data_IF_766163002632
#
_entry.id   IF_766163002632
#
_cell.length_a   1.000
_cell.length_b   1.000
_cell.length_c   1.000
_cell.angle_alpha   90.00
_cell.angle_beta   90.00
_cell.angle_gamma   90.00
#
_symmetry.space_group_name_H-M   'P 1'
#
loop_
_entity.id
_entity.type
_entity.pdbx_description
1 polymer ?
#
# COMPACT_ATOMS: atom_id res chain seq x y z
N UNK A 1 17.00 30.79 7.91
CA UNK A 1 16.46 31.80 7.02
C UNK A 1 16.76 32.80 6.86
N UNK A 2 16.55 34.13 5.83
CA UNK A 2 16.81 35.27 5.83
C UNK A 2 15.64 36.01 6.34
N UNK A 3 15.73 37.29 7.68
CA UNK A 3 15.06 37.73 8.23
C UNK A 3 14.40 38.82 7.19
N UNK A 4 14.97 39.00 6.00
CA UNK A 4 14.47 40.54 5.04
C UNK A 4 12.94 39.93 4.44
N UNK A 5 11.83 40.99 4.66
CA UNK A 5 11.18 40.29 4.34
C UNK A 5 10.69 40.38 2.33
N UNK A 6 11.47 41.04 1.97
CA UNK A 6 11.50 41.63 0.56
C UNK A 6 12.48 39.71 -0.25
N UNK A 7 13.39 39.73 0.27
CA UNK A 7 14.52 38.42 0.46
C UNK A 7 13.36 36.82 0.54
N UNK A 8 12.12 37.17 2.07
CA UNK A 8 11.50 35.78 1.94
C UNK A 8 10.50 35.92 0.95
N UNK A 9 10.08 37.14 0.56
CA UNK A 9 9.11 36.99 -0.58
C UNK A 9 9.49 36.78 -1.97
N UNK A 10 10.55 37.32 -2.45
CA UNK A 10 11.34 36.29 -3.41
C UNK A 10 11.20 34.97 -3.58
N UNK A 11 11.89 34.60 -2.55
CA UNK A 11 11.91 32.99 -2.07
C UNK A 11 10.51 32.04 -2.59
N UNK A 12 9.80 32.77 -1.78
CA UNK A 12 8.20 32.21 -2.16
C UNK A 12 7.89 31.92 -3.50
N UNK A 13 7.99 32.89 -4.13
CA UNK A 13 7.75 32.98 -5.40
C UNK A 13 8.75 32.31 -6.55
N UNK A 14 10.25 32.60 -6.09
CA UNK A 14 10.55 31.22 -6.99
C UNK A 14 10.46 29.94 -6.91
N UNK A 15 9.85 29.36 -5.08
CA UNK A 15 9.72 28.02 -5.07
C UNK A 15 7.99 27.97 -5.88
N UNK A 16 7.26 29.08 -5.39
CA UNK A 16 5.78 28.17 -6.36
C UNK A 16 5.88 28.40 -7.98
N UNK A 17 6.84 29.54 -8.25
CA UNK A 17 7.21 29.18 -10.26
C UNK A 17 7.79 27.55 -10.18
N UNK A 18 8.90 27.01 -9.74
CA UNK A 18 9.15 25.89 -9.92
C UNK A 18 8.25 24.76 -9.53
N UNK A 19 7.78 25.02 -8.21
CA UNK A 19 6.32 24.52 -8.24
C UNK A 19 5.36 24.21 -9.41
N UNK A 20 4.91 25.32 -10.15
CA UNK A 20 4.15 25.20 -11.43
C UNK A 20 4.65 24.56 -12.83
N UNK A 21 5.80 24.65 -12.42
CA UNK A 21 6.83 24.30 -13.72
C UNK A 21 7.23 22.99 -13.11
N UNK A 22 7.35 22.17 -12.05
CA UNK A 22 7.33 20.53 -12.02
C UNK A 22 5.91 20.06 -12.04
N UNK A 23 4.68 20.52 -11.62
CA UNK A 23 3.99 19.84 -11.71
C UNK A 23 3.31 20.12 -13.12
N UNK A 24 3.13 21.07 -14.00
CA UNK A 24 3.25 20.89 -14.90
C UNK A 24 3.86 20.12 -15.83
N UNK A 25 5.06 19.60 -15.81
CA UNK A 25 6.18 18.56 -16.22
C UNK A 25 6.03 17.07 -16.23
N UNK A 26 5.32 16.78 -14.60
CA UNK A 26 5.37 15.55 -14.61
C UNK A 26 4.24 15.12 -13.87
N UNK A 27 3.16 15.96 -14.13
CA UNK A 27 1.47 15.80 -14.35
C UNK A 27 0.91 15.94 -15.40
N UNK A 28 1.02 16.63 -16.12
CA UNK A 28 0.15 17.35 -16.94
C UNK A 28 0.25 17.13 -18.33
N UNK A 29 1.75 17.28 -18.67
CA UNK A 29 1.88 16.89 -20.24
C UNK A 29 2.12 15.05 -20.30
N UNK A 30 2.19 14.21 -19.19
CA UNK A 30 2.10 12.78 -19.63
C UNK A 30 0.70 12.28 -20.07
N UNK A 31 0.03 12.94 -19.42
CA UNK A 31 -1.99 12.78 -19.15
C UNK A 31 -1.89 13.35 -21.33
N UNK A 32 -1.50 14.17 -21.07
CA UNK A 32 -2.15 14.69 -22.72
C UNK A 32 -1.57 14.41 -23.80
N UNK A 33 -0.34 13.48 -24.08
CA UNK A 33 -0.23 13.51 -25.15
C UNK A 33 1.03 12.47 -25.75
N UNK A 34 0.61 11.03 -26.40
CA UNK A 34 2.03 10.30 -27.44
C UNK A 34 2.21 11.57 -28.18
N UNK A 35 3.97 11.54 -28.82
CA UNK A 35 4.66 11.64 -29.36
C UNK A 35 5.19 13.14 -29.85
N UNK A 36 4.93 14.12 -28.71
CA UNK A 36 6.23 15.52 -29.49
C UNK A 36 6.42 15.67 -28.20
N UNK A 37 6.31 15.85 -27.12
CA UNK A 37 6.67 16.41 -25.69
C UNK A 37 7.37 15.32 -24.56
N UNK A 38 7.76 14.28 -25.35
CA UNK A 38 8.70 13.07 -24.48
C UNK A 38 10.01 13.52 -24.64
N UNK A 39 10.60 14.17 -25.19
CA UNK A 39 11.86 14.78 -25.38
C UNK A 39 12.04 16.07 -24.33
N UNK A 40 10.96 16.80 -23.70
CA UNK A 40 10.99 17.79 -22.92
C UNK A 40 10.91 17.08 -21.48
N UNK A 41 9.97 16.62 -21.41
CA UNK A 41 10.20 15.50 -19.94
C UNK A 41 11.78 14.99 -19.61
N UNK A 42 12.27 14.19 -20.80
CA UNK A 42 13.23 13.68 -20.64
C UNK A 42 14.40 14.94 -20.53
N UNK A 43 14.21 15.77 -20.93
CA UNK A 43 15.21 16.76 -20.78
C UNK A 43 15.40 17.49 -19.24
N UNK A 44 13.82 17.50 -18.93
CA UNK A 44 13.57 17.88 -17.53
C UNK A 44 14.20 16.94 -16.92
N UNK A 45 14.25 16.17 -16.73
CA UNK A 45 14.70 14.95 -15.76
C UNK A 45 16.20 14.92 -15.88
N UNK A 46 16.78 14.82 -17.62
CA UNK A 46 18.55 14.82 -17.36
C UNK A 46 19.93 16.17 -16.84
N UNK A 47 19.31 17.38 -17.37
CA UNK A 47 19.49 18.18 -17.42
C UNK A 47 18.98 19.82 -16.65
N UNK A 48 17.94 20.19 -16.21
CA UNK A 48 17.20 20.96 -15.21
C UNK A 48 17.30 20.63 -13.83
N UNK A 49 16.39 19.61 -14.01
CA UNK A 49 16.08 19.41 -12.27
C UNK A 49 17.27 18.58 -11.64
N UNK A 50 17.88 17.97 -11.89
CA UNK A 50 19.48 17.80 -11.06
C UNK A 50 20.03 19.45 -10.24
N UNK A 51 20.18 20.57 -11.49
CA UNK A 51 20.83 21.44 -10.41
C UNK A 51 20.09 21.90 -9.70
N UNK A 52 18.47 21.58 -9.61
CA UNK A 52 17.45 22.53 -9.07
C UNK A 52 17.18 21.30 -7.84
N UNK A 53 17.08 20.33 -7.96
CA UNK A 53 16.69 19.50 -6.64
C UNK A 53 18.45 18.76 -5.76
N UNK A 54 18.93 18.73 -6.32
CA UNK A 54 20.48 18.93 -5.77
C UNK A 54 20.95 20.28 -4.84
N UNK A 55 19.85 21.19 -5.25
CA UNK A 55 20.00 21.86 -4.25
C UNK A 55 19.21 22.36 -3.24
N UNK A 56 17.83 22.17 -3.63
CA UNK A 56 16.46 22.25 -2.70
C UNK A 56 16.60 21.02 -1.70
N UNK A 57 16.90 20.20 -1.91
CA UNK A 57 16.16 18.81 -0.92
C UNK A 57 17.39 19.07 0.51
N UNK A 58 18.58 19.16 0.03
CA UNK A 58 19.70 19.61 1.27
C UNK A 58 19.38 20.96 2.06
N UNK A 59 18.54 21.71 1.12
CA UNK A 59 18.30 22.94 1.32
C UNK A 59 16.90 22.69 2.64
N UNK A 60 16.28 21.82 1.88
CA UNK A 60 15.09 21.61 3.20
C UNK A 60 15.32 20.70 4.24
N UNK A 61 16.01 19.99 3.66
CA UNK A 61 16.56 18.71 5.08
C UNK A 61 17.13 19.71 6.53
N UNK A 62 18.27 20.56 5.84
CA UNK A 62 18.19 21.71 6.98
C UNK A 62 17.87 22.46 7.76
N UNK A 63 16.88 23.43 7.10
CA UNK A 63 15.51 23.79 7.04
C UNK A 63 14.81 23.25 8.03
N UNK A 64 14.11 22.34 7.63
CA UNK A 64 13.31 21.49 8.34
C UNK A 64 14.13 20.64 10.04
N UNK A 65 15.23 20.06 9.77
CA UNK A 65 15.85 19.86 10.96
C UNK A 65 16.03 20.83 12.34
N UNK A 66 15.97 22.24 11.45
CA UNK A 66 15.93 23.17 12.21
C UNK A 66 14.79 23.76 13.36
N UNK A 67 14.00 23.14 12.79
CA UNK A 67 12.18 23.73 12.93
C UNK A 67 12.07 22.44 14.22
N UNK A 68 12.11 23.02 15.24
CA UNK A 68 11.22 22.33 16.76
C UNK A 68 10.11 22.89 17.38
N UNK A 69 10.14 24.47 17.19
CA UNK A 69 8.92 24.86 17.37
C UNK A 69 8.18 25.64 15.97
N UNK A 70 6.58 26.02 16.88
CA UNK A 70 5.86 27.05 15.36
C UNK A 70 6.82 27.83 15.24
N UNK A 71 6.91 27.91 13.93
CA UNK A 71 7.89 28.95 13.05
C UNK A 71 6.95 30.38 12.79
N UNK A 72 7.46 31.75 13.02
CA UNK A 72 6.46 32.40 12.53
C UNK A 72 5.96 33.04 11.19
N UNK A 73 5.06 33.70 11.08
CA UNK A 73 3.99 33.53 10.03
C UNK A 73 4.92 33.20 8.80
N UNK A 74 5.95 34.47 8.66
CA UNK A 74 6.57 34.86 7.28
C UNK A 74 7.54 33.19 6.97
N UNK A 75 8.05 32.94 7.97
CA UNK A 75 9.32 31.11 8.03
C UNK A 75 8.37 30.74 8.08
N UNK A 76 6.97 30.37 8.36
CA UNK A 76 5.92 29.19 8.10
C UNK A 76 5.95 29.86 6.33
N UNK A 77 5.38 30.49 5.73
CA UNK A 77 4.63 30.78 4.25
C UNK A 77 5.99 30.41 3.64
N UNK A 78 7.07 30.37 3.74
CA UNK A 78 8.55 29.67 3.19
C UNK A 78 9.36 28.92 3.05
N UNK A 79 8.70 28.24 4.40
CA UNK A 79 8.63 26.72 4.54
C UNK A 79 7.54 26.15 3.69
N UNK A 80 6.52 26.13 3.90
CA UNK A 80 5.31 25.76 3.01
C UNK A 80 5.84 25.79 1.42
N UNK A 81 6.20 26.82 1.16
CA UNK A 81 6.43 27.39 -0.71
C UNK A 81 8.04 25.77 -1.14
N UNK A 82 9.02 26.34 -0.26
CA UNK A 82 9.53 25.57 -0.34
C UNK A 82 9.32 23.56 -0.01
N UNK A 83 8.65 23.67 1.16
CA UNK A 83 8.43 21.80 1.00
C UNK A 83 7.29 21.43 -0.58
N UNK A 84 6.48 22.61 -1.00
CA UNK A 84 5.47 22.33 -2.06
C UNK A 84 6.64 22.23 -3.35
N UNK A 85 7.31 22.69 -3.31
CA UNK A 85 8.45 22.59 -4.44
C UNK A 85 9.46 21.13 -4.32
N UNK A 86 10.04 21.43 -3.16
CA UNK A 86 10.66 19.78 -3.07
C UNK A 86 9.46 18.57 -3.33
N UNK A 87 8.63 18.81 -2.76
CA UNK A 87 7.28 17.31 -3.20
C UNK A 87 7.38 17.12 -4.65
N UNK A 88 8.20 17.52 -5.46
CA UNK A 88 7.73 17.04 -7.00
C UNK A 88 9.41 16.87 -6.88
N UNK A 89 10.25 16.12 -6.70
CA UNK A 89 11.26 15.87 -6.66
C UNK A 89 11.40 14.50 -7.12
N UNK A 90 11.90 14.88 -8.34
CA UNK A 90 12.30 13.36 -9.39
C UNK A 90 12.75 12.14 -8.29
N UNK A 91 12.30 10.72 -8.82
CA UNK A 91 12.88 9.71 -8.08
C UNK A 91 14.59 9.24 -8.35
N UNK A 92 14.76 9.61 -9.50
CA UNK A 92 15.91 9.74 -9.70
C UNK A 92 17.24 10.58 -9.03
N UNK A 93 16.59 12.09 -8.26
CA UNK A 93 17.66 12.73 -7.84
C UNK A 93 17.69 12.51 -6.12
N UNK A 94 16.76 11.68 -5.72
CA UNK A 94 16.64 11.08 -4.30
C UNK A 94 17.46 9.82 -4.43
N UNK A 95 18.12 8.91 -5.30
CA UNK A 95 18.82 8.11 -5.75
C UNK A 95 20.05 8.57 -5.52
N UNK A 96 20.25 9.86 -5.84
CA UNK A 96 21.40 10.05 -6.56
C UNK A 96 21.54 11.54 -5.35
N UNK A 97 21.13 11.83 -4.53
CA UNK A 97 20.73 12.62 -3.48
C UNK A 97 22.39 13.77 -3.44
N UNK A 98 22.45 14.80 -3.07
CA UNK A 98 23.78 15.92 -2.62
C UNK A 98 23.41 15.97 -0.92
N UNK A 99 22.61 15.24 -0.27
CA UNK A 99 22.64 15.27 1.20
C UNK A 99 23.84 14.83 1.79
N UNK A 100 23.90 15.38 2.96
CA UNK A 100 25.22 14.89 3.58
C UNK A 100 25.18 13.54 4.34
N UNK A 101 26.20 12.67 3.89
CA UNK A 101 25.58 10.95 4.56
C UNK A 101 25.25 10.85 5.75
N UNK A 102 24.36 10.35 5.90
CA UNK A 102 23.93 9.61 7.59
C UNK A 102 23.61 8.47 7.38
N UNK A 103 24.63 7.69 8.27
CA UNK A 103 24.35 6.07 7.73
C UNK A 103 24.15 5.72 9.67
N UNK A 104 23.70 4.46 9.61
CA UNK A 104 22.89 3.97 11.15
C UNK A 104 24.15 2.73 11.13
N UNK A 105 24.42 2.39 12.24
CA UNK A 105 25.34 1.50 12.23
C UNK A 105 25.26 0.00 12.38
N UNK A 106 23.47 -0.34 13.32
CA UNK A 106 22.87 -1.04 13.48
C UNK A 106 22.09 -1.68 12.18
N UNK A 107 22.17 -0.62 10.84
CA UNK A 107 20.89 -1.07 9.48
C UNK A 107 21.55 -2.17 9.03
N UNK A 108 21.32 -3.39 8.97
CA UNK A 108 21.72 -4.56 8.37
C UNK A 108 20.87 -4.54 7.28
N UNK A 109 20.28 -3.33 6.85
CA UNK A 109 19.69 -3.58 5.61
C UNK A 109 20.57 -3.24 4.15
N UNK A 110 20.83 -3.62 3.54
CA UNK A 110 21.74 -4.17 1.96
C UNK A 110 21.13 -3.08 1.40
N UNK A 111 20.88 -1.79 1.78
CA UNK A 111 20.31 -0.50 0.72
C UNK A 111 21.85 0.20 0.51
N UNK A 112 21.82 0.61 -1.12
CA UNK A 112 22.72 1.58 -1.42
C UNK A 112 23.28 2.71 -0.12
N UNK A 113 23.77 3.51 -0.09
CA UNK A 113 24.86 4.14 1.17
C UNK A 113 23.98 6.15 0.89
N UNK A 114 23.61 5.92 -0.55
CA UNK A 114 22.11 7.03 -0.48
C UNK A 114 20.88 6.72 -0.18
N UNK A 115 20.57 5.62 -0.74
CA UNK A 115 19.40 5.54 0.17
C UNK A 115 18.92 5.32 1.24
N UNK A 116 19.82 4.71 2.33
CA UNK A 116 19.97 4.79 3.56
C UNK A 116 20.64 6.63 3.85
N UNK A 117 21.15 7.15 3.54
CA UNK A 117 21.09 8.45 3.65
C UNK A 117 20.04 9.30 3.61
N UNK A 118 18.93 9.28 2.22
CA UNK A 118 17.67 9.17 2.24
C UNK A 118 16.58 9.15 3.41
N UNK A 119 16.63 7.78 3.39
CA UNK A 119 15.45 7.32 4.98
C UNK A 119 16.13 7.80 6.08
N UNK A 120 17.55 8.39 6.38
CA UNK A 120 17.82 8.09 7.59
C UNK A 120 17.51 10.18 8.05
N UNK A 121 17.54 10.85 6.30
CA UNK A 121 17.32 12.20 6.97
C UNK A 121 15.96 12.20 6.97
N UNK A 122 14.84 11.55 5.73
CA UNK A 122 13.43 11.96 5.81
C UNK A 122 12.41 10.98 6.79
N UNK A 123 13.14 9.79 7.44
CA UNK A 123 12.25 9.09 8.26
C UNK A 123 11.50 9.94 9.67
N UNK A 124 12.39 10.63 10.21
CA UNK A 124 12.42 11.31 11.44
C UNK A 124 11.39 12.74 11.24
N UNK A 125 11.42 13.02 9.98
CA UNK A 125 10.65 14.18 9.49
C UNK A 125 9.09 13.53 10.01
N UNK A 126 8.65 12.51 9.53
CA UNK A 126 7.58 12.01 9.85
C UNK A 126 6.56 12.56 11.03
N UNK A 127 7.83 12.24 11.72
CA UNK A 127 7.15 13.15 13.42
C UNK A 127 7.48 15.04 13.27
N UNK A 128 7.42 15.91 12.58
CA UNK A 128 7.75 17.07 12.40
C UNK A 128 6.16 17.46 13.06
N UNK A 129 6.37 19.04 13.50
CA UNK A 129 5.10 19.45 13.88
C UNK A 129 4.84 20.36 13.19
N UNK A 130 5.43 20.49 11.69
CA UNK A 130 5.05 21.34 10.94
C UNK A 130 4.78 20.42 10.10
N UNK A 131 3.18 20.64 9.58
CA UNK A 131 2.63 19.80 8.62
C UNK A 131 2.97 19.68 7.10
N UNK A 132 3.90 20.61 6.60
CA UNK A 132 4.51 21.02 4.99
C UNK A 132 5.68 19.84 4.80
N UNK A 133 6.42 20.00 6.25
CA UNK A 133 7.35 19.21 6.29
C UNK A 133 7.02 18.06 6.54
N UNK A 134 6.39 17.60 7.33
CA UNK A 134 5.33 16.14 7.67
C UNK A 134 4.99 15.30 6.26
N UNK A 135 4.32 15.73 5.41
CA UNK A 135 3.37 15.86 4.33
C UNK A 135 4.81 15.52 3.38
N UNK A 136 5.43 16.45 3.26
CA UNK A 136 6.48 16.43 1.91
C UNK A 136 7.73 15.13 2.00
N UNK A 137 8.07 15.06 3.42
CA UNK A 137 9.02 14.06 3.75
C UNK A 137 8.52 12.60 3.42
N UNK A 138 7.12 12.90 3.82
CA UNK A 138 6.36 11.22 3.88
C UNK A 138 5.80 11.39 2.09
N UNK A 139 5.54 12.06 0.99
CA UNK A 139 5.64 12.32 -0.51
C UNK A 139 6.66 11.54 -0.85
N UNK A 140 8.02 11.66 -0.90
CA UNK A 140 8.96 11.95 -0.75
C UNK A 140 9.91 10.27 -0.62
N UNK A 141 9.04 9.76 0.58
CA UNK A 141 9.27 8.50 1.17
C UNK A 141 8.99 7.74 0.53
N UNK A 142 7.46 8.20 -0.28
CA UNK A 142 6.60 7.39 -0.60
C UNK A 142 6.95 6.54 -2.22
N UNK A 143 7.14 7.44 -2.76
CA UNK A 143 8.36 7.92 -4.08
C UNK A 143 9.04 6.52 -3.97
N UNK A 144 9.76 6.31 -3.25
CA UNK A 144 11.20 5.50 -2.84
C UNK A 144 10.55 4.01 -2.64
N UNK A 145 9.30 3.54 -1.93
CA UNK A 145 9.14 2.57 -1.56
C UNK A 145 9.42 1.58 -2.63
N UNK A 146 8.68 1.60 -3.48
CA UNK A 146 8.33 0.67 -4.59
C UNK A 146 9.96 0.30 -5.05
N UNK A 147 10.85 0.69 -5.12
CA UNK A 147 12.09 0.45 -5.28
C UNK A 147 13.39 0.08 -4.34
N UNK A 148 12.99 -0.22 -3.84
CA UNK A 148 13.66 -0.45 -2.13
C UNK A 148 13.97 -2.14 -1.66
N UNK A 149 12.35 -2.62 -1.98
CA UNK A 149 12.77 -4.09 -2.52
C UNK A 149 13.36 -4.79 -3.53
N UNK A 150 13.86 -4.15 -4.18
CA UNK A 150 14.43 -4.77 -5.21
C UNK A 150 16.53 -5.03 -4.83
N UNK A 151 16.43 -4.70 -3.96
CA UNK A 151 17.72 -4.73 -3.36
C UNK A 151 17.83 -5.67 -2.50
N UNK A 152 17.00 -6.26 -1.80
CA UNK A 152 16.91 -7.29 -0.80
C UNK A 152 17.23 -8.57 -1.62
N UNK A 153 16.22 -8.29 -3.06
CA UNK A 153 15.74 -9.59 -3.82
C UNK A 153 17.16 -10.02 -4.37
N UNK A 154 18.36 -9.58 -4.31
CA UNK A 154 19.79 -9.96 -4.53
C UNK A 154 20.47 -10.57 -4.01
N UNK A 155 19.81 -10.98 -2.48
CA UNK A 155 21.38 -11.16 -1.75
C UNK A 155 20.52 -13.13 -2.12
N UNK A 156 21.82 -14.00 -1.96
CA UNK A 156 22.03 -15.67 -2.30
C UNK A 156 21.58 -15.45 -0.91
N UNK A 157 20.92 -16.69 -0.59
CA UNK A 157 20.13 -17.01 0.70
C UNK A 157 21.50 -18.08 1.11
N UNK A 158 22.08 -18.17 2.71
CA UNK A 158 22.75 -19.06 3.15
C UNK A 158 21.95 -20.10 3.75
N UNK A 159 22.41 -21.04 4.30
CA UNK A 159 21.68 -22.55 4.04
C UNK A 159 20.26 -22.51 5.00
N UNK A 160 19.70 -23.35 4.49
CA UNK A 160 18.41 -23.41 5.30
C UNK A 160 18.04 -23.52 6.90
N UNK A 161 18.78 -23.12 7.43
CA UNK A 161 18.93 -23.37 8.86
C UNK A 161 18.83 -21.87 9.57
N UNK A 162 19.75 -21.16 9.05
CA UNK A 162 20.61 -19.37 9.35
C UNK A 162 19.50 -18.25 8.70
N UNK A 163 18.42 -19.04 8.00
CA UNK A 163 17.49 -17.15 7.13
C UNK A 163 17.30 -16.25 7.81
N UNK A 164 18.43 -15.36 7.55
CA UNK A 164 18.64 -14.38 8.66
C UNK A 164 16.74 -13.08 8.38
N UNK A 165 15.87 -13.39 9.00
CA UNK A 165 14.39 -12.56 9.01
C UNK A 165 14.78 -10.98 8.20
N UNK A 166 14.57 -10.61 7.19
CA UNK A 166 14.54 -9.57 6.62
C UNK A 166 13.44 -8.53 7.13
N UNK A 167 14.44 -7.59 7.72
CA UNK A 167 13.41 -6.35 8.18
C UNK A 167 12.94 -5.37 7.15
N UNK A 168 12.58 -4.32 7.34
CA UNK A 168 12.28 -2.99 6.90
C UNK A 168 13.04 -2.35 6.73
N UNK A 169 13.37 -1.20 6.37
CA UNK A 169 14.33 0.12 7.03
C UNK A 169 14.70 0.33 7.99
N UNK A 170 15.77 0.20 8.94
CA UNK A 170 15.73 0.60 10.14
C UNK A 170 15.31 2.03 9.87
N UNK A 171 15.51 3.16 9.59
CA UNK A 171 14.78 4.28 9.73
C UNK A 171 13.47 4.21 9.98
N UNK A 172 13.08 3.70 9.01
CA UNK A 172 11.09 3.79 9.42
C UNK A 172 10.38 2.94 10.15
N UNK A 173 11.35 2.25 10.68
CA UNK A 173 11.28 1.28 11.57
C UNK A 173 11.38 2.08 12.65
N UNK A 174 12.26 2.80 13.63
CA UNK A 174 12.97 3.47 14.28
C UNK A 174 11.82 4.65 14.81
N UNK A 175 10.84 5.23 13.89
CA UNK A 175 9.95 6.02 13.80
C UNK A 175 8.49 5.78 13.75
N UNK A 176 8.24 4.22 13.07
CA UNK A 176 6.71 3.34 13.68
C UNK A 176 7.11 2.80 15.06
N UNK A 177 8.03 2.36 15.12
CA UNK A 177 8.16 1.49 16.90
C UNK A 177 8.16 2.87 18.03
N UNK A 178 8.84 3.79 17.79
CA UNK A 178 9.09 5.02 18.45
C UNK A 178 7.49 5.42 19.12
N UNK A 179 7.30 5.93 17.60
CA UNK A 179 5.41 6.38 17.56
C UNK A 179 5.03 5.29 18.19
N UNK A 180 4.67 4.04 18.24
CA UNK A 180 3.61 3.23 18.85
C UNK A 180 4.15 3.31 20.15
N UNK A 181 4.70 3.37 20.60
CA UNK A 181 4.99 3.55 22.09
C UNK A 181 4.59 4.92 22.57
N UNK A 182 4.94 5.79 22.49
CA UNK A 182 4.32 6.38 22.53
C UNK A 182 2.46 6.78 22.80
N UNK A 183 1.85 6.54 21.13
CA UNK A 183 0.67 5.96 21.08
C UNK A 183 -0.13 4.57 22.20
N UNK A 184 1.08 3.99 22.39
CA UNK A 184 0.18 2.86 23.35
C UNK A 184 0.20 3.36 24.83
N UNK A 185 1.13 4.16 25.27
CA UNK A 185 1.08 4.98 26.49
C UNK A 185 -0.01 6.07 26.84
N UNK A 186 -0.30 6.56 25.73
CA UNK A 186 -1.49 7.84 25.64
C UNK A 186 -2.74 7.46 25.51
N UNK A 187 -2.94 6.07 24.62
CA UNK A 187 -4.35 5.10 24.90
C UNK A 187 -4.31 4.47 24.96
N UNK A 188 -3.62 3.94 26.70
CA UNK A 188 -3.10 3.13 27.32
C UNK A 188 -5.32 2.91 28.29
N UNK A 189 -5.60 4.00 28.52
CA UNK A 189 -7.23 4.09 29.28
C UNK A 189 -8.27 4.13 28.48
N UNK A 190 -8.09 4.49 26.96
CA UNK A 190 -9.17 3.69 26.11
C UNK A 190 -9.53 2.99 25.53
N UNK A 191 -10.10 2.09 25.62
CA UNK A 191 -10.62 0.26 25.17
C UNK A 191 -11.51 1.11 24.06
N UNK A 192 -11.10 -0.15 23.22
CA UNK A 192 -11.15 -0.73 21.49
C UNK A 192 -12.19 -0.77 21.74
N UNK A 193 -12.65 0.37 20.38
CA UNK A 193 -14.35 0.57 20.34
C UNK A 193 -14.97 1.90 20.98
N UNK A 194 -14.29 2.48 21.99
CA UNK A 194 -14.59 3.85 21.81
C UNK A 194 -13.68 4.53 21.64
N UNK A 195 -14.19 5.86 20.89
CA UNK A 195 -13.68 6.73 19.80
C UNK A 195 -13.01 7.98 20.67
N UNK A 196 -11.59 8.20 20.09
CA UNK A 196 -10.94 9.01 20.65
C UNK A 196 -11.07 10.48 19.88
N UNK A 197 -11.32 11.29 20.38
CA UNK A 197 -10.84 12.79 19.36
C UNK A 197 -9.71 13.34 20.10
N UNK A 198 -9.35 13.35 19.31
CA UNK A 198 -7.88 13.84 19.42
C UNK A 198 -7.26 15.47 18.53
N UNK A 199 -7.26 16.18 19.58
CA UNK A 199 -6.95 17.69 18.84
C UNK A 199 -6.18 17.86 17.89
N UNK A 200 -6.44 18.71 17.05
CA UNK A 200 -5.46 19.05 15.42
C UNK A 200 -4.49 19.59 16.26
N UNK A 201 -4.21 20.83 16.74
CA UNK A 201 -3.26 21.47 17.43
C UNK A 201 -2.29 20.97 18.58
N UNK A 202 -2.60 19.43 18.53
CA UNK A 202 -2.16 18.81 19.78
C UNK A 202 -0.77 18.18 19.08
N UNK A 203 0.42 17.73 20.20
CA UNK A 203 1.50 16.64 20.06
C UNK A 203 1.12 15.28 19.34
N UNK A 204 -0.04 14.60 20.18
CA UNK A 204 -0.97 13.66 19.83
C UNK A 204 -1.41 13.36 18.57
N UNK A 205 -2.24 14.87 18.15
CA UNK A 205 -2.37 14.47 16.65
C UNK A 205 -0.81 14.39 15.41
N UNK A 206 0.03 15.16 15.99
CA UNK A 206 1.74 14.36 15.16
C UNK A 206 1.87 13.57 15.10
N UNK A 207 1.95 12.70 16.15
CA UNK A 207 2.70 11.17 16.24
C UNK A 207 1.33 10.15 15.96
N UNK A 208 -0.04 10.61 15.84
CA UNK A 208 -0.85 9.64 15.17
C UNK A 208 -0.45 9.80 13.70
N UNK A 209 -0.60 11.01 13.29
CA UNK A 209 -0.56 11.75 12.23
C UNK A 209 0.95 10.35 11.11
N UNK A 210 1.98 10.88 12.13
CA UNK A 210 3.26 9.80 11.59
C UNK A 210 3.18 8.64 11.55
N UNK A 211 2.71 8.57 12.97
CA UNK A 211 2.40 6.52 12.74
C UNK A 211 1.62 6.22 11.46
N UNK A 212 0.39 7.21 11.25
CA UNK A 212 -0.06 6.35 10.09
C UNK A 212 0.89 6.42 8.76
N UNK A 213 1.53 7.69 8.78
CA UNK A 213 2.02 7.73 7.62
C UNK A 213 3.42 6.76 7.18
N UNK A 214 3.93 6.57 8.39
CA UNK A 214 4.71 5.49 8.96
C UNK A 214 4.15 3.55 8.37
N UNK A 215 3.19 4.04 8.57
CA UNK A 215 2.36 2.27 8.77
C UNK A 215 1.83 2.67 6.60
N UNK A 216 1.79 3.78 6.20
CA UNK A 216 1.26 4.03 4.61
C UNK A 216 2.32 3.37 3.81
N UNK A 217 4.12 4.57 4.33
CA UNK A 217 5.28 3.82 3.31
C UNK A 217 5.48 2.20 3.71
N UNK A 218 5.42 1.44 5.13
CA UNK A 218 5.45 0.40 5.39
C UNK A 218 4.29 -0.64 4.26
N UNK A 219 3.15 -0.38 4.08
CA UNK A 219 2.89 -0.89 2.88
C UNK A 219 2.73 -0.89 1.64
N UNK A 220 3.23 0.27 1.17
CA UNK A 220 3.66 0.77 0.24
C UNK A 220 4.99 -0.17 -0.16
N UNK A 221 6.23 -0.33 0.86
CA UNK A 221 7.36 -0.84 0.61
C UNK A 221 6.63 -2.50 0.39
N UNK A 222 5.82 -3.05 1.21
CA UNK A 222 5.07 -4.58 0.98
C UNK A 222 4.44 -4.71 -0.60
N UNK A 223 3.90 -3.61 -1.01
CA UNK A 223 3.20 -3.95 -2.30
C UNK A 223 4.18 -3.80 -3.50
N UNK A 224 5.62 -3.26 -3.17
CA UNK A 224 6.86 -2.97 -4.22
C UNK A 224 7.30 -4.67 -4.07
N UNK A 225 7.34 -5.35 -3.37
CA UNK A 225 8.00 -6.37 -2.60
C UNK A 225 7.49 -7.80 -3.91
N UNK A 226 8.25 -8.83 -3.62
CA UNK A 226 7.98 -9.60 -4.22
C UNK A 226 7.63 -10.72 -3.22
N UNK A 227 6.56 -12.28 -4.34
CA UNK A 227 5.91 -12.99 -2.96
C UNK A 227 6.71 -13.08 -1.54
N UNK A 228 7.49 -13.28 -1.92
CA UNK A 228 8.78 -14.37 -1.31
C UNK A 228 9.60 -13.40 0.06
N UNK A 229 9.61 -12.63 -0.47
CA UNK A 229 10.55 -11.38 0.60
C UNK A 229 9.27 -10.53 1.51
N UNK A 230 7.81 -10.27 0.49
CA UNK A 230 6.66 -10.35 1.65
C UNK A 230 6.21 -11.29 3.14
N UNK A 231 6.56 -12.60 2.76
CA UNK A 231 6.74 -13.51 2.92
C UNK A 231 7.42 -13.07 4.59
N UNK A 232 8.87 -12.86 4.46
CA UNK A 232 9.62 -12.25 5.44
C UNK A 232 8.94 -10.89 6.13
N UNK A 233 9.23 -10.14 5.27
CA UNK A 233 8.58 -8.62 6.12
C UNK A 233 7.48 -9.17 7.01
N UNK A 234 6.37 -9.99 6.56
CA UNK A 234 5.24 -10.51 6.85
C UNK A 234 5.84 -11.23 8.26
N UNK A 235 6.78 -12.53 8.46
CA UNK A 235 7.30 -12.74 9.39
C UNK A 235 7.60 -12.02 10.57
N UNK A 236 8.57 -11.31 10.28
CA UNK A 236 9.09 -9.82 11.13
C UNK A 236 7.72 -9.28 11.88
N UNK A 237 6.97 -8.58 10.68
CA UNK A 237 5.80 -7.69 11.34
C UNK A 237 5.29 -8.42 12.43
N UNK A 238 5.22 -10.06 12.22
CA UNK A 238 4.65 -10.78 13.20
C UNK A 238 5.26 -10.87 14.74
N UNK A 239 6.83 -11.29 14.40
CA UNK A 239 7.25 -11.52 15.34
C UNK A 239 7.98 -10.23 16.59
N UNK A 240 7.24 -8.82 15.58
CA UNK A 240 7.27 -7.86 16.66
C UNK A 240 5.69 -7.80 16.92
N UNK A 241 4.48 -7.97 16.76
CA UNK A 241 3.34 -7.80 17.09
C UNK A 241 2.93 -6.58 16.55
N UNK A 242 3.32 -5.99 15.65
CA UNK A 242 3.29 -4.63 14.74
C UNK A 242 1.70 -4.71 14.23
N UNK A 243 1.03 -5.44 13.79
CA UNK A 243 -0.48 -6.19 13.17
C UNK A 243 -1.28 -4.87 14.50
N UNK A 244 -1.05 -6.27 15.61
CA UNK A 244 -1.93 -5.87 16.81
C UNK A 244 -1.92 -4.92 17.44
N UNK A 245 -0.83 -4.32 17.65
CA UNK A 245 -0.92 -2.78 17.83
C UNK A 245 -1.35 -1.67 16.62
N UNK A 246 -0.84 -2.04 15.53
CA UNK A 246 -2.09 -1.13 14.59
C UNK A 246 -3.10 -0.98 14.47
N UNK A 247 -3.88 -2.49 14.91
CA UNK A 247 -5.08 -2.63 15.27
C UNK A 247 -5.95 -2.08 16.11
N UNK A 248 -5.34 -1.84 17.32
CA UNK A 248 -5.57 -1.59 18.57
C UNK A 248 -5.97 -0.08 18.65
N UNK A 249 -4.74 0.48 17.96
CA UNK A 249 -4.27 1.92 17.75
C UNK A 249 -5.66 2.51 16.94
N UNK A 250 -5.79 1.81 16.01
CA UNK A 250 -6.55 1.89 14.74
C UNK A 250 -8.39 2.06 14.95
N UNK A 251 -8.83 1.20 15.77
CA UNK A 251 -10.01 0.82 16.25
C UNK A 251 -10.16 2.04 17.36
N UNK A 252 -9.35 2.55 17.91
CA UNK A 252 -9.49 4.03 18.85
C UNK A 252 -9.80 5.17 18.14
N UNK A 253 -9.32 5.61 16.86
CA UNK A 253 -9.45 6.59 16.03
C UNK A 253 -10.30 6.56 14.80
N UNK A 254 -10.56 5.12 14.01
CA UNK A 254 -11.57 5.03 13.03
C UNK A 254 -12.99 6.13 13.38
N UNK A 255 -13.36 6.43 12.46
CA UNK A 255 -14.76 7.12 12.80
C UNK A 255 -15.87 6.45 12.61
N UNK A 256 -16.68 6.25 13.75
CA UNK A 256 -17.87 5.74 14.11
C UNK A 256 -18.74 5.12 12.72
N UNK A 257 -18.59 6.45 11.39
CA UNK A 257 -19.61 6.78 10.19
C UNK A 257 -18.21 7.34 9.31
N UNK A 258 -17.37 6.73 8.43
CA UNK A 258 -16.88 6.92 7.61
C UNK A 258 -17.17 7.73 6.32
N UNK A 259 -17.87 8.31 6.55
CA UNK A 259 -18.36 9.45 5.36
C UNK A 259 -17.40 10.67 5.04
N UNK A 260 -17.31 11.02 4.09
CA UNK A 260 -16.38 12.33 3.80
C UNK A 260 -17.76 13.49 3.84
N UNK A 261 -17.30 14.38 4.44
CA UNK A 261 -18.12 15.57 4.17
C UNK A 261 -18.34 16.48 2.65
N UNK A 262 -19.55 15.95 2.63
CA UNK A 262 -19.80 17.03 1.32
C UNK A 262 -19.75 18.25 1.25
N UNK A 263 -18.61 18.99 0.19
CA UNK A 263 -17.79 20.15 0.02
C UNK A 263 -18.72 20.73 -0.53
N UNK A 264 -19.19 21.86 0.31
CA UNK A 264 -20.53 22.56 -0.41
C UNK A 264 -19.81 24.32 -1.38
N UNK A 265 -19.37 23.67 -2.45
CA UNK A 265 -19.23 24.10 -3.62
C UNK A 265 -19.83 23.61 -4.83
N UNK A 266 -21.07 24.63 -4.86
CA UNK A 266 -22.02 24.57 -6.80
C UNK A 266 -22.09 23.55 -7.37
N UNK A 267 -23.23 23.05 -6.56
CA UNK A 267 -24.28 22.27 -7.96
C UNK A 267 -25.74 22.17 -7.14
N UNK A 268 -26.24 23.30 -7.94
CA UNK A 268 -27.67 23.80 -7.88
C UNK A 268 -28.07 22.57 -8.90
N UNK A 269 -28.34 21.14 -8.39
CA UNK A 269 -29.16 20.60 -9.39
C UNK A 269 -29.98 19.82 -8.18
N UNK A 270 -31.71 20.13 -8.04
CA UNK A 270 -32.30 19.32 -7.31
C UNK A 270 -32.50 18.00 -7.61
N UNK A 271 -31.57 17.13 -7.60
CA UNK A 271 -31.73 15.92 -7.81
C UNK A 271 -31.31 15.45 -6.19
N UNK A 272 -32.18 14.29 -5.82
CA UNK A 272 -31.61 13.81 -4.17
C UNK A 272 -30.37 13.55 -3.95
N UNK A 273 -30.20 14.52 -2.73
CA UNK A 273 -28.67 13.86 -2.37
C UNK A 273 -28.54 12.95 -1.54
N UNK A 274 -28.60 11.86 -2.27
CA UNK A 274 -28.44 10.61 -1.78
C UNK A 274 -26.62 9.83 -1.68
N UNK A 275 -25.66 10.68 -2.43
CA UNK A 275 -24.54 10.59 -2.55
C UNK A 275 -23.70 10.57 -1.65
N UNK A 276 -23.34 10.07 -0.25
CA UNK A 276 -22.92 10.40 0.80
C UNK A 276 -21.25 9.42 0.33
N UNK A 277 -20.01 9.87 0.05
CA UNK A 277 -19.19 9.22 -0.07
C UNK A 277 -18.52 8.39 1.10
N UNK A 278 -17.88 7.38 0.78
CA UNK A 278 -17.40 6.67 1.70
C UNK A 278 -16.00 6.98 1.39
N UNK A 279 -15.45 7.37 2.70
CA UNK A 279 -13.58 7.26 3.12
C UNK A 279 -12.77 5.97 2.81
N UNK A 280 -13.55 4.98 2.40
CA UNK A 280 -13.18 3.74 2.51
C UNK A 280 -12.68 3.96 0.11
N UNK A 281 -13.54 4.60 -0.12
CA UNK A 281 -13.69 4.51 -1.69
C UNK A 281 -12.25 5.40 -2.65
N UNK A 282 -11.77 6.61 -1.66
CA UNK A 282 -10.90 7.34 -1.93
C UNK A 282 -9.82 7.84 -1.31
N UNK A 283 -8.59 8.21 -1.94
CA UNK A 283 -7.32 7.68 -1.13
C UNK A 283 -7.09 9.63 -0.34
N UNK A 284 -7.14 9.65 0.75
CA UNK A 284 -6.71 11.10 1.55
C UNK A 284 -6.02 11.96 0.71
N UNK A 285 -6.72 13.48 0.57
CA UNK A 285 -5.84 14.13 -0.11
C UNK A 285 -5.78 15.24 0.53
N UNK A 286 -4.11 15.01 1.19
CA UNK A 286 -3.54 15.59 1.71
C UNK A 286 -2.63 16.66 1.22
N UNK A 287 -2.78 17.95 0.92
CA UNK A 287 -1.92 19.30 1.01
C UNK A 287 -1.06 19.80 1.79
N UNK A 288 0.40 19.85 1.37
CA UNK A 288 0.90 20.13 2.54
C UNK A 288 1.09 21.63 2.40
N UNK A 289 0.17 22.43 1.64
CA UNK A 289 -0.18 24.00 1.59
C UNK A 289 -1.68 24.15 2.06
N UNK A 290 -2.41 23.10 2.66
CA UNK A 290 -3.60 23.21 3.68
C UNK A 290 -3.40 23.09 5.38
N UNK A 291 -4.03 24.28 5.98
CA UNK A 291 -4.38 23.88 7.14
C UNK A 291 -4.71 21.85 7.89
N UNK A 292 -4.33 21.92 8.75
CA UNK A 292 -4.91 20.67 9.33
C UNK A 292 -6.21 20.47 9.33
N UNK A 293 -6.93 19.60 9.05
CA UNK A 293 -8.41 19.41 9.02
C UNK A 293 -8.43 18.17 9.89
N UNK A 294 -9.80 17.92 10.56
CA UNK A 294 -9.95 16.71 11.68
C UNK A 294 -10.00 15.52 11.02
N UNK A 295 -10.77 15.76 9.49
CA UNK A 295 -10.96 14.69 8.09
C UNK A 295 -9.64 14.26 7.81
N UNK A 296 -8.82 14.88 7.98
CA UNK A 296 -6.89 14.39 7.57
C UNK A 296 -6.71 13.15 8.07
N UNK A 297 -6.90 13.51 9.60
CA UNK A 297 -6.95 11.85 10.84
C UNK A 297 -7.27 10.72 10.27
N UNK A 298 -8.99 11.28 10.62
CA UNK A 298 -10.24 10.15 10.22
C UNK A 298 -9.57 9.52 9.03
N UNK A 299 -9.44 10.25 7.99
CA UNK A 299 -9.93 9.25 6.37
C UNK A 299 -8.26 8.92 6.72
N UNK A 300 -7.18 9.54 6.74
CA UNK A 300 -5.66 8.71 7.10
C UNK A 300 -5.96 7.23 7.52
N UNK A 301 -6.63 7.30 8.87
CA UNK A 301 -6.86 6.12 9.76
C UNK A 301 -7.60 5.14 8.87
N UNK A 302 -8.50 5.28 8.05
CA UNK A 302 -9.66 4.48 7.08
C UNK A 302 -8.37 3.88 5.93
N UNK A 303 -7.39 4.89 5.17
CA UNK A 303 -6.42 4.51 4.50
C UNK A 303 -5.55 3.71 4.89
N UNK A 304 -5.18 3.32 5.55
CA UNK A 304 -4.17 2.61 6.65
C UNK A 304 -4.75 1.37 7.06
N UNK A 305 -5.98 1.84 7.31
CA UNK A 305 -7.07 0.30 7.82
C UNK A 305 -7.30 -0.54 6.66
N UNK A 306 -7.50 0.19 5.44
CA UNK A 306 -7.96 -0.46 4.37
C UNK A 306 -6.81 -1.25 3.80
N UNK A 307 -5.45 -0.73 3.53
CA UNK A 307 -4.52 -1.40 3.27
C UNK A 307 -3.51 -2.82 3.89
N UNK A 308 -3.99 -2.25 4.70
CA UNK A 308 -3.58 -3.45 5.63
C UNK A 308 -4.75 -4.40 5.57
N UNK A 309 -5.79 -4.43 5.37
CA UNK A 309 -6.75 -5.52 5.18
C UNK A 309 -6.56 -6.00 3.75
N UNK A 310 -5.87 -5.71 2.90
CA UNK A 310 -5.25 -5.59 1.43
C UNK A 310 -4.74 -6.61 1.24
N UNK A 311 -3.26 -5.79 1.95
CA UNK A 311 -1.51 -6.51 1.79
C UNK A 311 -1.12 -7.21 2.89
N UNK A 312 -1.88 -7.01 4.02
CA UNK A 312 -1.86 -8.46 5.45
C UNK A 312 -3.01 -8.71 5.71
N UNK A 313 -3.92 -9.43 5.12
CA UNK A 313 -4.78 -10.00 5.34
C UNK A 313 -4.77 -11.13 6.19
N UNK A 314 -3.39 -12.14 6.11
CA UNK A 314 -3.12 -13.25 6.53
C UNK A 314 -2.92 -12.93 7.78
N UNK A 315 -1.82 -11.77 8.25
CA UNK A 315 -1.83 -11.01 9.68
C UNK A 315 -3.31 -10.86 10.87
N UNK A 316 -3.65 -10.16 9.59
CA UNK A 316 -4.92 -9.63 10.49
C UNK A 316 -6.13 -10.69 10.40
N UNK A 317 -6.35 -11.87 9.73
CA UNK A 317 -7.22 -13.13 10.34
C UNK A 317 -6.35 -13.60 11.60
N UNK A 318 -5.37 -13.57 11.35
CA UNK A 318 -4.53 -14.19 12.77
C UNK A 318 -4.69 -13.53 13.79
N UNK A 319 -4.56 -11.84 14.15
CA UNK A 319 -5.10 -10.97 14.98
C UNK A 319 -6.60 -11.53 15.28
N UNK A 320 -7.44 -11.51 14.33
CA UNK A 320 -8.80 -11.47 14.45
C UNK A 320 -9.15 -12.61 15.09
N UNK A 321 -8.89 -13.76 15.07
CA UNK A 321 -9.04 -15.34 15.59
C UNK A 321 -8.35 -15.14 16.95
N UNK A 322 -7.79 -14.53 17.34
CA UNK A 322 -6.60 -14.69 18.61
C UNK A 322 -7.22 -13.44 19.87
N UNK A 323 -7.75 -12.27 19.46
CA UNK A 323 -8.61 -11.61 19.98
C UNK A 323 -9.67 -11.94 20.57
N UNK A 324 -10.63 -11.04 21.89
CA UNK A 324 -11.60 -11.71 22.65
C UNK A 324 -12.68 -11.73 21.66
N UNK A 325 -13.77 -11.90 22.24
CA UNK A 325 -15.12 -11.81 21.93
C UNK A 325 -16.15 -10.89 21.55
N UNK A 326 -15.47 -10.12 22.41
CA UNK A 326 -16.11 -8.69 22.11
C UNK A 326 -15.46 -7.40 20.84
N UNK A 327 -14.22 -7.98 20.98
CA UNK A 327 -13.13 -6.95 20.57
C UNK A 327 -13.41 -7.20 19.02
N UNK A 328 -13.62 -9.02 18.49
CA UNK A 328 -13.46 -9.68 17.24
C UNK A 328 -14.83 -9.28 16.58
N UNK A 329 -15.92 -9.00 17.27
CA UNK A 329 -17.37 -8.42 17.16
C UNK A 329 -17.77 -6.78 16.59
N UNK A 330 -16.66 -6.20 17.46
CA UNK A 330 -16.44 -4.77 17.08
C UNK A 330 -16.08 -4.73 15.39
N UNK A 331 -14.67 -5.50 15.31
CA UNK A 331 -14.13 -5.41 14.06
C UNK A 331 -14.81 -6.12 12.81
N UNK A 332 -15.49 -6.76 13.24
CA UNK A 332 -16.36 -7.90 12.24
C UNK A 332 -17.70 -6.65 11.75
N UNK A 333 -17.99 -6.05 12.51
CA UNK A 333 -19.30 -5.39 12.41
C UNK A 333 -18.93 -4.04 11.40
N UNK A 334 -18.08 -3.40 12.06
CA UNK A 334 -17.02 -2.30 10.92
C UNK A 334 -16.58 -2.90 9.77
N UNK A 335 -16.18 -4.02 9.71
CA UNK A 335 -15.23 -4.10 8.41
C UNK A 335 -16.63 -4.84 7.35
N UNK A 336 -17.43 -5.51 7.81
CA UNK A 336 -18.48 -6.02 7.14
C UNK A 336 -18.96 -4.75 6.71
N UNK A 337 -19.50 -3.59 7.40
CA UNK A 337 -20.56 -2.40 6.77
C UNK A 337 -19.87 -1.64 6.11
N UNK A 338 -18.61 -1.57 6.34
CA UNK A 338 -18.20 -0.26 5.51
C UNK A 338 -16.81 -0.56 4.18
N UNK A 339 -15.91 -1.67 5.01
CA UNK A 339 -14.83 -2.29 4.17
C UNK A 339 -15.04 -3.41 3.13
N UNK A 340 -15.81 -4.71 3.59
CA UNK A 340 -15.95 -5.49 2.83
C UNK A 340 -16.55 -5.51 1.84
N UNK A 341 -17.51 -4.55 1.37
CA UNK A 341 -17.96 -4.33 -0.01
C UNK A 341 -17.32 -3.26 -1.62
N UNK A 342 -16.50 -2.37 -0.40
CA UNK A 342 -15.12 -1.69 -1.11
C UNK A 342 -14.15 -3.07 -1.99
N UNK A 343 -13.49 -3.80 -0.93
CA UNK A 343 -12.59 -4.45 -0.86
C UNK A 343 -12.83 -5.80 -2.28
N UNK A 344 -14.45 -6.46 -1.70
CA UNK A 344 -14.41 -7.56 -2.72
C UNK A 344 -14.70 -6.59 -4.05
N UNK A 345 -15.61 -5.33 -3.97
CA UNK A 345 -15.77 -4.56 -5.79
C UNK A 345 -14.09 -4.51 -6.43
N UNK A 346 -13.46 -4.05 -6.10
CA UNK A 346 -12.44 -4.39 -6.19
C UNK A 346 -11.50 -5.65 -6.88
N UNK A 347 -11.48 -6.45 -5.77
CA UNK A 347 -10.88 -8.10 -6.21
C UNK A 347 -11.72 -8.24 -7.64
N UNK A 348 -12.89 -8.23 -7.56
CA UNK A 348 -13.56 -8.68 -8.31
C UNK A 348 -13.82 -8.52 -9.84
N UNK A 349 -13.48 -6.97 -9.38
CA UNK A 349 -13.10 -5.71 -11.13
C UNK A 349 -12.05 -6.29 -11.43
N UNK A 350 -10.72 -6.30 -10.59
CA UNK A 350 -9.44 -6.71 -11.08
C UNK A 350 -9.44 -7.82 -11.75
N UNK A 351 -10.38 -9.19 -11.22
CA UNK A 351 -10.84 -10.31 -12.23
C UNK A 351 -11.68 -10.16 -13.83
N UNK A 352 -12.45 -9.14 -13.50
CA UNK A 352 -13.18 -8.58 -14.36
C UNK A 352 -12.08 -8.49 -15.85
N UNK A 353 -11.17 -7.71 -15.80
CA UNK A 353 -10.52 -6.62 -16.47
C UNK A 353 -9.11 -7.84 -16.70
N UNK A 354 -8.78 -8.48 -15.79
CA UNK A 354 -8.15 -9.27 -16.31
C UNK A 354 -8.60 -10.66 -17.46
N UNK A 355 -9.90 -11.06 -17.36
CA UNK A 355 -10.51 -12.32 -17.92
C UNK A 355 -10.15 -12.07 -19.23
N UNK A 356 -10.21 -10.78 -20.16
CA UNK A 356 -9.49 -10.89 -21.69
C UNK A 356 -8.00 -11.79 -21.58
N UNK A 357 -7.12 -12.13 -20.99
CA UNK A 357 -5.96 -12.63 -20.99
C UNK A 357 -5.91 -14.07 -20.39
N UNK A 358 -6.62 -14.81 -20.39
CA UNK A 358 -6.35 -16.25 -19.79
C UNK A 358 -7.09 -16.88 -20.85
N UNK A 359 -6.05 -17.82 -21.38
CA UNK A 359 -6.33 -18.58 -22.32
C UNK A 359 -6.64 -20.11 -21.79
N UNK A 360 -8.14 -20.40 -22.87
CA UNK A 360 -8.81 -22.03 -22.09
C UNK A 360 -9.56 -21.62 -20.56
N UNK A 361 -9.24 -20.52 -20.43
CA UNK A 361 -10.38 -20.48 -19.45
C UNK A 361 -11.35 -19.67 -19.28
N UNK A 362 -12.78 -19.52 -18.71
CA UNK A 362 -13.62 -18.62 -19.00
C UNK A 362 -13.87 -17.96 -17.64
N UNK A 363 -14.22 -16.92 -17.52
CA UNK A 363 -14.31 -16.08 -15.96
C UNK A 363 -15.59 -15.42 -16.06
N UNK A 364 -16.66 -15.53 -15.35
CA UNK A 364 -17.68 -15.46 -15.16
C UNK A 364 -17.85 -14.34 -13.40
N UNK A 365 -18.17 -13.05 -13.15
CA UNK A 365 -18.19 -12.32 -12.13
C UNK A 365 -19.79 -12.55 -11.52
N UNK A 366 -20.06 -12.30 -10.30
CA UNK A 366 -20.81 -12.26 -9.75
C UNK A 366 -20.83 -10.89 -8.46
N UNK A 367 -20.70 -9.95 -8.77
CA UNK A 367 -20.57 -8.89 -7.84
C UNK A 367 -21.39 -8.38 -7.14
N UNK A 368 -22.82 -8.76 -6.84
CA UNK A 368 -23.42 -8.34 -6.13
C UNK A 368 -23.90 -10.34 -4.85
N UNK A 369 -23.24 -11.40 -5.29
CA UNK A 369 -23.03 -12.25 -4.79
C UNK A 369 -21.75 -12.56 -3.72
N UNK A 370 -20.74 -11.70 -4.62
CA UNK A 370 -19.50 -12.05 -4.20
C UNK A 370 -18.40 -13.22 -4.25
N UNK A 371 -19.29 -13.46 -5.68
CA UNK A 371 -18.43 -14.47 -6.56
C UNK A 371 -17.94 -14.34 -8.01
N UNK A 372 -16.84 -15.44 -8.20
CA UNK A 372 -16.15 -15.54 -9.41
C UNK A 372 -15.99 -17.00 -9.66
N UNK A 373 -16.69 -17.74 -10.70
CA UNK A 373 -17.12 -18.58 -11.08
C UNK A 373 -15.93 -18.71 -12.36
N UNK A 374 -14.93 -19.88 -12.79
CA UNK A 374 -14.10 -20.52 -13.25
C UNK A 374 -14.25 -21.06 -13.90
N UNK A 375 -14.69 -21.51 -15.30
CA UNK A 375 -14.38 -22.91 -15.95
C UNK A 375 -13.34 -22.75 -17.34
N UNK A 376 -12.80 -23.97 -16.70
CA UNK A 376 -11.78 -24.58 -17.49
C UNK A 376 -11.72 -25.77 -19.08
N UNK A 377 -11.04 -25.67 -20.10
CA UNK A 377 -11.87 -26.11 -21.23
C UNK A 377 -10.49 -26.51 -21.98
N UNK A 378 -10.08 -27.64 -21.56
CA UNK A 378 -9.05 -28.04 -22.66
C UNK A 378 -9.38 -29.20 -23.36
N UNK A 379 -9.23 -29.86 -24.23
CA UNK A 379 -9.49 -30.77 -25.35
C UNK A 379 -11.36 -31.31 -24.78
N UNK A 380 -11.40 -32.64 -24.32
CA UNK A 380 -12.34 -32.77 -23.83
C UNK A 380 -12.73 -32.62 -22.18
N UNK A 381 -11.94 -32.40 -21.94
CA UNK A 381 -12.15 -32.42 -20.42
C UNK A 381 -12.68 -30.89 -20.07
N UNK A 382 -13.28 -30.68 -19.11
CA UNK A 382 -14.35 -29.43 -18.38
C UNK A 382 -14.29 -29.51 -16.93
N UNK A 383 -13.53 -28.15 -16.47
CA UNK A 383 -13.48 -28.40 -15.20
C UNK A 383 -13.94 -26.56 -14.79
N UNK A 384 -15.24 -26.77 -13.82
CA UNK A 384 -15.70 -25.62 -13.24
C UNK A 384 -15.07 -25.55 -11.50
N UNK A 385 -15.08 -24.11 -11.19
CA UNK A 385 -14.95 -23.86 -9.88
C UNK A 385 -15.70 -22.17 -9.27
N UNK A 386 -16.07 -22.31 -7.77
CA UNK A 386 -16.74 -21.16 -7.78
C UNK A 386 -15.94 -20.73 -6.21
N UNK A 387 -15.13 -19.40 -6.76
CA UNK A 387 -15.18 -18.41 -5.22
C UNK A 387 -15.69 -17.82 -4.42
N UNK A 388 -16.27 -17.46 -3.82
CA UNK A 388 -16.98 -16.79 -2.97
C UNK A 388 -16.14 -16.08 -1.94
N UNK A 389 -16.53 -14.94 -1.57
CA UNK A 389 -15.62 -13.32 -0.68
C UNK A 389 -16.92 -14.07 0.18
N UNK A 390 -16.85 -14.09 1.92
CA UNK A 390 -17.32 -13.98 2.68
C UNK A 390 -17.79 -12.11 2.47
N UNK A 391 -19.49 -11.83 3.75
CA UNK A 391 -19.57 -10.57 3.90
C UNK A 391 -18.93 -10.02 4.55
N UNK A 392 -17.67 -10.74 5.42
CA UNK A 392 -16.65 -9.77 5.84
C UNK A 392 -15.48 -9.97 5.75
N UNK A 393 -14.84 -10.42 4.32
CA UNK A 393 -13.75 -10.19 3.38
C UNK A 393 -12.69 -8.61 3.99
N UNK A 394 -11.25 -9.08 4.84
CA UNK A 394 -10.90 -10.40 4.15
C UNK A 394 -10.86 -11.16 5.56
N UNK A 395 -11.67 -10.92 6.66
CA UNK A 395 -11.56 -11.71 8.15
C UNK A 395 -12.30 -12.78 7.71
N UNK A 396 -12.99 -13.09 7.67
CA UNK A 396 -13.97 -14.45 7.12
C UNK A 396 -12.40 -15.45 6.26
N UNK A 397 -13.08 -16.52 6.26
CA UNK A 397 -12.85 -17.46 5.08
C UNK A 397 -13.45 -17.14 3.82
N UNK A 398 -12.52 -17.60 3.07
CA UNK A 398 -13.51 -17.45 1.21
C UNK A 398 -13.67 -18.67 1.14
N UNK A 399 -14.75 -19.14 0.22
CA UNK A 399 -15.43 -20.70 0.09
C UNK A 399 -14.93 -20.90 -1.05
N UNK A 400 -14.42 -22.21 -1.91
CA UNK A 400 -13.85 -22.70 -3.05
C UNK A 400 -15.30 -24.03 -3.48
N UNK A 401 -16.00 -23.48 -3.95
CA UNK A 401 -17.27 -24.76 -4.31
C UNK A 401 -16.41 -25.49 -5.68
N UNK A 402 -17.23 -26.77 -5.77
CA UNK A 402 -16.51 -27.50 -7.12
C UNK A 402 -18.10 -27.08 -7.90
N UNK A 403 -17.68 -26.89 -9.09
CA UNK A 403 -19.00 -27.03 -10.01
C UNK A 403 -19.13 -28.21 -11.02
N UNK A 404 -19.11 -28.75 -12.35
CA UNK A 404 -18.52 -29.38 -13.17
C UNK A 404 -17.69 -29.91 -13.24
N UNK A 405 -17.24 -31.32 -12.78
CA UNK A 405 -15.10 -32.42 -13.20
C UNK A 405 -15.79 -32.96 -14.52
N UNK A 406 -15.25 -33.08 -15.40
CA UNK A 406 -15.18 -34.61 -16.65
C UNK A 406 -13.80 -34.50 -16.35
N UNK A 407 -13.22 -36.30 -16.35
CA UNK A 407 -12.33 -36.82 -16.39
C UNK A 407 -11.07 -36.44 -15.86
N UNK A 408 -11.21 -35.78 -14.98
CA UNK A 408 -10.41 -35.46 -13.46
C UNK A 408 -10.53 -36.79 -12.40
N UNK A 409 -9.32 -37.11 -12.63
CA UNK A 409 -9.09 -38.25 -10.99
C UNK A 409 -9.40 -37.26 -9.79
N UNK A 410 -10.74 -38.11 -8.26
CA UNK A 410 -11.09 -37.53 -7.63
C UNK A 410 -9.66 -36.91 -6.36
N UNK A 411 -8.94 -37.79 -6.71
CA UNK A 411 -7.72 -37.37 -5.05
C UNK A 411 -6.74 -36.25 -5.74
N UNK A 412 -6.60 -36.35 -7.31
CA UNK A 412 -5.91 -34.79 -7.92
C UNK A 412 -6.92 -33.59 -7.51
N UNK A 413 -8.09 -33.60 -8.15
CA UNK A 413 -8.68 -32.50 -7.70
C UNK A 413 -8.98 -31.66 -6.24
N UNK A 414 -8.81 -33.35 -5.24
CA UNK A 414 -8.80 -32.23 -4.19
C UNK A 414 -8.05 -32.04 -3.75
N UNK A 415 -6.94 -31.97 -4.31
CA UNK A 415 -5.21 -31.43 -4.03
C UNK A 415 -5.37 -30.08 -4.37
N UNK A 416 -5.93 -30.07 -5.44
CA UNK A 416 -5.69 -28.67 -6.41
C UNK A 416 -6.65 -27.84 -5.86
N UNK A 417 -7.94 -28.11 -5.17
CA UNK A 417 -8.61 -27.28 -4.18
C UNK A 417 -7.97 -26.69 -3.02
N UNK A 418 -7.48 -28.06 -2.30
CA UNK A 418 -7.10 -27.56 -1.33
C UNK A 418 -5.67 -26.81 -1.42
N UNK A 419 -5.01 -26.50 -2.44
CA UNK A 419 -4.02 -25.89 -2.74
C UNK A 419 -4.76 -24.15 -2.48
N UNK A 420 -5.48 -24.12 -3.69
CA UNK A 420 -5.85 -23.11 -4.11
C UNK A 420 -6.44 -22.34 -2.58
N UNK A 421 -7.46 -23.12 -1.90
CA UNK A 421 -7.91 -22.57 -1.10
C UNK A 421 -6.92 -22.17 0.42
N UNK A 422 -6.26 -23.19 0.46
CA UNK A 422 -4.33 -22.86 1.34
C UNK A 422 -4.11 -21.59 0.83
N UNK A 423 -3.75 -21.28 -0.68
CA UNK A 423 -3.10 -20.15 -1.06
C UNK A 423 -3.79 -18.87 -1.07
N UNK A 424 -5.42 -19.04 -1.10
CA UNK A 424 -6.29 -17.94 -0.91
C UNK A 424 -6.37 -16.92 0.37
N UNK A 425 -6.51 -18.47 1.31
CA UNK A 425 -6.34 -18.26 2.88
C UNK A 425 -5.75 -17.69 3.43
N UNK A 426 -4.11 -18.08 3.06
CA UNK A 426 -2.60 -18.14 3.69
C UNK A 426 -1.51 -17.47 3.55
N UNK A 427 -1.52 -17.14 2.05
CA UNK A 427 -0.51 -16.44 1.22
C UNK A 427 -0.70 -14.95 0.46
N UNK A 428 -1.48 -14.09 1.54
CA UNK A 428 -1.76 -12.84 0.87
C UNK A 428 -2.00 -12.72 -0.46
N UNK A 429 -2.84 -13.59 -1.13
CA UNK A 429 -2.71 -13.83 -2.76
C UNK A 429 -4.14 -13.54 -3.10
N UNK A 430 -4.17 -12.45 -4.48
CA UNK A 430 -5.54 -12.03 -4.84
C UNK A 430 -6.11 -13.66 -5.63
N UNK A 431 -7.34 -13.72 -6.14
CA UNK A 431 -8.31 -14.48 -6.28
C UNK A 431 -7.70 -15.00 -8.12
N UNK A 432 -7.35 -13.83 -8.54
CA UNK A 432 -6.69 -13.97 -10.26
C UNK A 432 -5.35 -14.78 -10.28
N UNK A 433 -4.80 -14.31 -8.96
CA UNK A 433 -2.84 -14.89 -8.57
C UNK A 433 -3.45 -16.95 -8.43
N UNK A 434 -4.50 -16.52 -7.63
CA UNK A 434 -5.18 -18.22 -7.34
C UNK A 434 -5.67 -18.68 -8.20
N UNK A 435 -6.60 -18.09 -9.12
CA UNK A 435 -7.10 -18.77 -10.69
C UNK A 435 -6.34 -19.14 -11.49
N UNK A 436 -5.00 -18.30 -11.70
CA UNK A 436 -3.30 -18.31 -12.26
C UNK A 436 -2.92 -18.96 -11.78
N UNK A 437 -2.77 -19.71 -10.44
CA UNK A 437 -1.95 -20.87 -9.90
C UNK A 437 -2.73 -21.87 -10.31
N UNK A 438 -4.15 -22.00 -10.33
CA UNK A 438 -4.80 -23.29 -10.43
C UNK A 438 -4.93 -24.12 -12.22
N UNK A 439 -5.08 -22.98 -12.61
CA UNK A 439 -4.73 -23.04 -14.37
C UNK A 439 -3.29 -24.03 -14.67
N UNK A 440 -1.90 -23.24 -13.99
CA UNK A 440 -0.82 -23.78 -13.97
C UNK A 440 -0.51 -24.84 -13.86
N UNK A 441 -1.51 -25.60 -12.65
CA UNK A 441 -0.94 -26.83 -12.25
C UNK A 441 -2.42 -27.93 -12.93
N UNK A 442 -3.35 -27.16 -13.44
CA UNK A 442 -4.02 -28.24 -14.64
C UNK A 442 -3.01 -28.44 -15.72
N UNK A 443 -2.63 -27.54 -16.32
CA UNK A 443 -1.94 -27.39 -17.27
C UNK A 443 -0.47 -28.01 -16.77
N UNK A 444 0.43 -28.20 -16.01
CA UNK A 444 1.31 -29.13 -15.35
C UNK A 444 0.81 -30.58 -15.43
N UNK A 445 -0.19 -30.66 -15.34
CA UNK A 445 -0.91 -32.33 -15.06
C UNK A 445 -1.40 -32.63 -16.55
N UNK A 446 -1.85 -31.90 -17.00
CA UNK A 446 -2.38 -32.40 -18.61
C UNK A 446 -1.53 -32.78 -19.40
N UNK A 447 0.08 -31.78 -19.42
CA UNK A 447 1.04 -31.64 -20.15
C UNK A 447 1.87 -33.19 -19.63
N UNK A 448 1.82 -33.34 -18.23
CA UNK A 448 2.82 -34.30 -17.79
C UNK A 448 2.20 -35.79 -18.15
N UNK A 449 0.90 -35.97 -18.04
CA UNK A 449 -0.26 -36.81 -18.56
C UNK A 449 -0.52 -37.24 -19.79
N UNK A 450 -0.06 -36.17 -21.16
CA UNK A 450 0.20 -36.26 -22.47
C UNK A 450 1.51 -37.31 -22.89
N UNK A 451 2.40 -37.30 -21.92
CA UNK A 451 3.04 -38.44 -21.71
C UNK A 451 2.96 -39.84 -21.58
N UNK A 452 1.87 -39.56 -20.79
CA UNK A 452 1.51 -41.47 -20.15
C UNK A 452 0.43 -41.43 -20.74
N UNK A 453 -0.72 -40.86 -21.48
CA UNK A 453 -1.43 -41.21 -22.32
C UNK A 453 -1.60 -41.13 -23.27
N UNK A 454 -0.73 -40.81 -24.33
CA UNK A 454 -0.02 -41.04 -25.53
C UNK A 454 0.72 -42.58 -25.44
N UNK A 455 1.18 -42.96 -24.41
CA UNK A 455 1.81 -44.28 -24.69
C UNK A 455 0.84 -45.11 -24.07
N UNK A 456 -0.56 -44.89 -23.28
CA UNK A 456 -1.68 -45.57 -23.12
C UNK A 456 -2.39 -45.84 -24.56
N UNK A 457 -2.66 -45.11 -25.45
CA UNK A 457 -3.37 -45.38 -26.55
C UNK A 457 -2.46 -45.74 -27.67
N UNK A 458 -1.36 -45.61 -27.75
CA UNK A 458 -0.15 -46.15 -28.34
C UNK A 458 0.10 -47.77 -28.49
N UNK A 459 -0.11 -48.03 -26.94
CA UNK A 459 -0.19 -49.66 -26.69
C UNK A 459 -1.19 -50.13 -27.11
N UNK A 460 -2.26 -49.83 -27.07
CA UNK A 460 -3.94 -50.43 -27.47
C UNK A 460 -3.76 -50.31 -28.91
N UNK A 461 -3.69 -49.85 -29.61
CA UNK A 461 -3.28 -49.48 -31.06
C UNK A 461 -2.23 -50.45 -31.54
N UNK A 462 -1.31 -50.53 -31.23
CA UNK A 462 0.12 -52.05 -31.14
C UNK A 462 -0.19 -53.10 -30.84
N UNK A 463 -1.09 -53.46 -30.14
CA UNK A 463 -1.95 -54.55 -29.64
C UNK A 463 -2.96 -54.94 -29.94
N UNK A 464 -3.56 -54.53 -31.22
CA UNK A 464 -4.76 -54.90 -32.00
C UNK A 464 -4.52 -55.01 -33.79
N UNK A 465 -3.11 -54.57 -33.82
CA UNK A 465 -2.49 -54.76 -35.49
C UNK A 465 -1.43 -56.06 -35.37
#
# INVERSE_FOLDING_TARGET
MCSELKMQTFAVTAFHLLERVAQYLSSTIPMQQKGANDNLVTEWLEFFSEGIYSLLLPLFVEVAGGIHTTPGPSTNLMLISLSSAVSWCPVPHLRQNSLPVKLIAEDECHLPESYQTTLNHLCPLLLNPNRSVQLTSYKLLLSLMPELSQYDDKLDIPDEDDKPMRSPPIALMTSLLGSSQDLNSLLHDVPMGEHLVIDIESDEYVITMGYLLSWQLLLALFRGAKVELRAEYAQYLRNCNLVEVLLEILYKILPENPVLPLCDASVKNKEKPTNTRSMFEEEPLLDARDARKEVDLLHMSCAVYFHALQDLPALIRHWYNSIDKRMSMIANRYTTKYVSPVLCNLEIRAVQDANVKLDNMTIKTRPAAREVAATYTVEELTMELVVTLPNNHPLGQITVECGKRIGVATAQWRNWMLQLTTFLHRQNGSILDGLTLWRRNVNKSTNGSTRAIILHVRCVEICFS
#
